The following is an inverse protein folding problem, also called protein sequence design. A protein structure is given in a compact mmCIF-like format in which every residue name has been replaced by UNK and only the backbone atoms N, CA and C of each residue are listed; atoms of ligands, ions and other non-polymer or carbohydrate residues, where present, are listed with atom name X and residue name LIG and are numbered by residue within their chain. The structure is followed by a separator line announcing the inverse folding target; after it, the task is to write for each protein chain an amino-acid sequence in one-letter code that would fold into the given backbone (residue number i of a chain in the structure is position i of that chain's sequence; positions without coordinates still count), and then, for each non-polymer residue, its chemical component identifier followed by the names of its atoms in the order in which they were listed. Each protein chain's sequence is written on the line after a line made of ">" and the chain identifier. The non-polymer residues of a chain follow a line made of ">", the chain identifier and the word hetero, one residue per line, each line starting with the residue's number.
data_IF_320863856771
#
_entry.id   IF_320863856771
#
_cell.length_a   1.000
_cell.length_b   1.000
_cell.length_c   1.000
_cell.angle_alpha   90.00
_cell.angle_beta   90.00
_cell.angle_gamma   90.00
#
_symmetry.space_group_name_H-M   'P 1'
#
loop_
_entity.id
_entity.type
_entity.pdbx_description
1 polymer ?
#
# COMPACT_ATOMS: atom_id res chain seq x y z
N UNK A 1 16.81 -13.10 10.46
CA UNK A 1 15.69 -13.06 10.11
C UNK A 1 14.95 -11.98 11.36
N UNK A 2 15.69 -10.33 10.94
CA UNK A 2 14.39 -9.27 11.42
C UNK A 2 13.01 -9.40 11.82
N UNK A 3 12.59 -9.37 12.43
CA UNK A 3 10.73 -9.75 12.38
C UNK A 3 10.13 -8.52 11.89
N UNK A 4 10.25 -8.07 10.78
CA UNK A 4 9.04 -6.93 10.23
C UNK A 4 8.08 -6.49 11.04
N UNK A 5 7.91 -5.56 11.76
CA UNK A 5 6.77 -5.22 12.40
C UNK A 5 6.66 -3.44 11.93
N UNK A 6 5.60 -3.79 10.88
CA UNK A 6 4.74 -2.75 10.84
C UNK A 6 4.40 -1.43 11.69
N UNK A 7 5.36 -0.38 12.05
CA UNK A 7 4.90 0.15 12.87
C UNK A 7 4.16 1.71 12.72
N UNK A 8 3.68 2.52 13.82
CA UNK A 8 2.82 3.58 13.37
C UNK A 8 3.35 4.32 12.69
N UNK A 9 4.84 4.99 13.08
CA UNK A 9 5.90 5.64 12.24
C UNK A 9 5.65 5.58 10.70
N UNK A 10 5.89 4.79 10.00
CA UNK A 10 6.01 3.76 9.09
C UNK A 10 4.32 4.48 7.95
N UNK A 11 3.78 5.74 8.91
CA UNK A 11 1.75 5.85 7.86
C UNK A 11 2.00 6.77 7.57
N UNK A 12 2.90 7.68 8.47
CA UNK A 12 2.56 9.13 8.28
C UNK A 12 3.72 9.90 7.65
N UNK A 13 2.94 10.83 6.56
CA UNK A 13 4.11 11.81 5.37
C UNK A 13 5.46 12.20 6.21
N UNK A 14 5.38 12.43 7.58
CA UNK A 14 6.51 13.35 8.04
C UNK A 14 8.00 11.93 7.42
N UNK A 15 7.87 11.21 7.00
CA UNK A 15 8.80 10.64 5.85
C UNK A 15 8.19 9.31 5.12
N UNK A 16 9.31 8.79 4.22
CA UNK A 16 9.08 7.51 3.16
C UNK A 16 8.43 6.54 4.23
N UNK A 17 7.11 5.85 3.71
CA UNK A 17 6.97 4.69 4.35
C UNK A 17 7.56 3.33 4.55
N UNK A 18 8.38 2.94 3.84
CA UNK A 18 9.25 1.37 3.90
C UNK A 18 10.59 1.91 3.53
N UNK A 19 11.29 2.79 3.95
CA UNK A 19 12.59 3.41 3.80
C UNK A 19 13.69 2.19 4.55
N UNK A 20 13.64 2.03 5.38
CA UNK A 20 14.44 1.16 6.28
C UNK A 20 13.40 -0.99 6.25
N UNK A 21 12.96 -1.01 4.86
CA UNK A 21 13.12 -2.47 4.44
C UNK A 21 12.91 -2.74 2.74
N UNK A 22 13.67 -3.56 2.52
CA UNK A 22 13.92 -3.82 1.31
C UNK A 22 12.56 -4.43 0.56
N UNK A 23 12.43 -4.21 -0.27
CA UNK A 23 11.56 -4.80 -1.02
C UNK A 23 11.27 -6.09 -1.02
N UNK A 24 11.87 -6.69 -1.34
CA UNK A 24 11.95 -8.13 -1.16
C UNK A 24 11.68 -9.07 0.12
N UNK A 25 11.77 -8.50 1.44
CA UNK A 25 11.59 -8.54 2.69
C UNK A 25 10.05 -8.28 2.76
N UNK A 26 9.49 -7.82 2.21
CA UNK A 26 8.21 -6.96 2.22
C UNK A 26 7.24 -7.91 1.55
N UNK A 27 7.79 -8.09 0.33
CA UNK A 27 6.54 -9.32 -0.57
C UNK A 27 7.14 -10.27 0.05
N UNK A 28 8.49 -10.97 0.50
CA UNK A 28 7.81 -12.33 1.58
C UNK A 28 6.96 -11.87 2.22
N UNK A 29 7.47 -11.36 2.90
CA UNK A 29 6.21 -11.51 4.24
C UNK A 29 4.33 -11.31 3.57
N UNK A 30 4.47 -10.14 2.48
CA UNK A 30 3.33 -10.46 1.96
C UNK A 30 2.71 -11.80 1.44
N UNK A 31 3.45 -12.46 0.80
CA UNK A 31 3.27 -14.08 0.22
C UNK A 31 3.31 -14.74 1.49
N UNK A 32 3.65 -14.44 2.61
CA UNK A 32 3.65 -15.57 3.84
C UNK A 32 2.72 -15.25 5.01
N UNK A 33 1.80 -14.54 5.07
CA UNK A 33 1.02 -13.94 5.87
C UNK A 33 0.09 -14.49 5.71
N UNK A 34 -0.80 -14.83 6.38
CA UNK A 34 -2.18 -15.17 6.44
C UNK A 34 -3.22 -14.31 7.50
N UNK A 35 -2.61 -13.55 8.41
CA UNK A 35 -2.88 -12.61 9.20
C UNK A 35 -3.73 -11.56 8.61
N UNK A 36 -5.13 -11.32 8.95
CA UNK A 36 -5.39 -10.15 8.15
C UNK A 36 -5.04 -9.34 8.58
N UNK A 37 -4.99 -8.72 10.19
CA UNK A 37 -4.22 -7.25 10.59
C UNK A 37 -2.94 -7.15 9.66
N UNK A 38 -1.78 -8.02 9.95
CA UNK A 38 -0.36 -8.05 8.80
C UNK A 38 -1.60 -7.55 7.55
N UNK A 39 -2.10 -8.01 6.99
CA UNK A 39 -2.25 -7.66 5.06
C UNK A 39 -2.99 -6.28 5.20
N UNK A 40 -3.81 -6.08 5.83
CA UNK A 40 -4.06 -4.37 5.86
C UNK A 40 -3.22 -3.74 6.33
N UNK A 41 -2.61 -3.96 7.43
CA UNK A 41 -1.14 -3.32 7.95
C UNK A 41 -0.55 -3.12 6.15
N UNK A 42 0.06 -4.00 5.86
CA UNK A 42 0.76 -4.01 4.75
C UNK A 42 0.39 -3.18 3.29
N UNK A 43 -0.97 -3.99 3.08
CA UNK A 43 -1.34 -2.81 2.16
C UNK A 43 -1.56 -1.68 2.13
N UNK A 44 -1.51 -0.91 3.48
CA UNK A 44 -1.66 0.58 4.22
C UNK A 44 -0.39 1.08 3.44
N UNK A 45 0.57 -0.03 4.16
CA UNK A 45 2.27 0.69 4.07
C UNK A 45 2.62 0.19 2.22
N UNK A 46 2.11 -0.69 2.06
CA UNK A 46 2.41 -0.78 0.44
C UNK A 46 1.67 0.36 -0.55
N UNK A 47 0.70 0.37 -0.18
CA UNK A 47 -0.37 1.77 -0.82
C UNK A 47 0.42 2.81 -0.79
N UNK A 48 0.65 3.75 0.28
CA UNK A 48 1.29 4.74 0.61
C UNK A 48 2.71 4.76 -0.01
N UNK A 49 3.79 3.59 -0.05
CA UNK A 49 4.90 3.36 -0.67
C UNK A 49 4.78 3.64 -2.42
N UNK A 50 4.03 3.16 -2.67
CA UNK A 50 3.68 3.59 -3.97
C UNK A 50 3.73 4.94 -4.45
N UNK A 51 2.93 5.45 -4.13
CA UNK A 51 2.19 7.08 -4.22
C UNK A 51 3.78 7.48 -3.85
N UNK A 52 4.47 7.28 -2.74
CA UNK A 52 6.17 7.88 -2.46
C UNK A 52 6.94 8.18 -3.45
N UNK A 53 6.64 6.52 -4.12
CA UNK A 53 7.95 6.39 -4.98
C UNK A 53 7.81 6.76 -6.34
N UNK A 54 6.00 6.98 -6.66
CA UNK A 54 5.39 7.45 -7.95
C UNK A 54 6.30 8.69 -8.46
N UNK A 55 5.88 9.91 -7.08
CA UNK A 55 6.39 11.09 -6.87
C UNK A 55 7.97 11.20 -7.85
N UNK A 56 8.58 10.34 -7.56
CA UNK A 56 10.28 10.19 -8.19
C UNK A 56 10.19 9.96 -9.57
N UNK A 57 9.27 9.10 -10.00
CA UNK A 57 9.46 9.56 -11.90
C UNK A 57 9.30 11.07 -12.80
N UNK A 58 8.79 11.79 -11.78
CA UNK A 58 8.58 13.54 -12.13
C UNK A 58 10.11 13.76 -11.97
N UNK A 59 10.82 13.39 -11.23
CA UNK A 59 11.95 14.18 -11.28
C UNK A 59 13.03 14.05 -12.39
N UNK A 60 13.05 12.95 -12.94
CA UNK A 60 13.89 12.62 -14.07
C UNK A 60 13.30 13.14 -15.46
N UNK A 61 13.69 13.46 -16.51
CA UNK A 61 13.61 13.32 -17.82
C UNK A 61 13.19 12.16 -18.46
N UNK A 62 11.99 11.84 -19.34
CA UNK A 62 11.47 10.63 -19.97
C UNK A 62 12.98 10.39 -20.80
N UNK A 63 12.97 8.86 -20.37
CA UNK A 63 13.91 8.52 -21.52
C UNK A 63 15.97 8.41 -20.66
N UNK A 64 15.70 8.94 -19.75
CA UNK A 64 16.81 8.60 -19.10
C UNK A 64 17.21 7.27 -18.28
N UNK A 65 18.42 6.89 -17.79
CA UNK A 65 18.07 6.01 -16.93
C UNK A 65 17.73 5.85 -15.53
N UNK A 66 17.55 7.30 -15.13
CA UNK A 66 17.11 7.71 -13.79
C UNK A 66 15.67 7.45 -13.61
N UNK A 67 15.23 7.93 -14.54
CA UNK A 67 13.76 7.67 -15.39
C UNK A 67 13.17 6.51 -15.43
N UNK A 68 13.94 5.89 -15.93
CA UNK A 68 13.35 4.19 -16.44
C UNK A 68 14.23 3.37 -14.69
N UNK A 69 14.52 3.94 -13.90
CA UNK A 69 14.89 3.32 -12.53
C UNK A 69 13.62 3.28 -11.85
N UNK A 70 13.24 4.99 -11.73
CA UNK A 70 12.18 5.42 -11.05
C UNK A 70 10.71 4.06 -11.34
N UNK A 71 10.57 4.79 -12.71
CA UNK A 71 9.18 3.53 -13.12
C UNK A 71 9.28 1.96 -12.68
N UNK A 72 10.68 1.63 -12.65
CA UNK A 72 11.03 0.16 -12.35
C UNK A 72 10.98 -0.25 -11.20
N UNK A 73 10.94 1.05 -10.04
CA UNK A 73 10.57 1.17 -8.63
C UNK A 73 9.24 1.23 -8.49
N UNK A 74 8.75 1.76 -9.06
CA UNK A 74 7.31 2.24 -8.85
C UNK A 74 6.42 1.01 -9.20
N UNK A 75 6.62 0.41 -10.48
CA UNK A 75 6.12 -0.40 -11.31
C UNK A 75 6.09 -1.89 -9.95
N UNK A 76 7.20 -2.06 -9.80
CA UNK A 76 7.47 -3.20 -8.86
C UNK A 76 6.51 -2.80 -7.33
N UNK A 77 6.83 -1.86 -6.81
CA UNK A 77 5.53 -1.88 -5.91
C UNK A 77 4.24 -1.76 -5.87
N UNK A 78 3.61 -1.15 -7.11
CA UNK A 78 2.40 -1.24 -7.40
C UNK A 78 2.18 -2.44 -7.94
N UNK A 79 2.96 -3.45 -8.44
CA UNK A 79 2.40 -5.03 -8.44
C UNK A 79 2.21 -5.33 -7.31
N UNK A 80 3.04 -5.33 -6.30
CA UNK A 80 2.49 -5.69 -4.77
C UNK A 80 1.39 -4.72 -4.16
N UNK A 81 1.27 -3.85 -4.19
CA UNK A 81 -0.21 -3.01 -3.73
C UNK A 81 -1.27 -3.87 -4.62
N UNK A 82 -1.34 -4.01 -5.82
CA UNK A 82 -2.61 -4.68 -6.94
C UNK A 82 -2.86 -6.48 -6.27
N UNK A 83 -1.72 -6.95 -6.05
CA UNK A 83 -2.02 -8.14 -4.98
C UNK A 83 -2.48 -8.05 -3.64
N UNK A 84 -1.91 -7.37 -3.03
CA UNK A 84 -2.58 -6.92 -1.63
C UNK A 84 -3.84 -6.46 -1.92
N UNK A 85 -4.26 -5.25 -2.43
CA UNK A 85 -5.73 -5.03 -2.82
C UNK A 85 -6.54 -6.25 -3.31
N UNK A 86 -6.07 -6.55 -3.80
CA UNK A 86 -6.97 -7.90 -4.46
C UNK A 86 -7.59 -8.45 -3.45
N UNK A 87 -6.50 -9.18 -2.43
CA UNK A 87 -6.58 -10.00 -1.39
C UNK A 87 -7.55 -9.48 -0.57
N UNK A 88 -7.19 -8.05 -0.32
CA UNK A 88 -8.30 -7.47 0.82
C UNK A 88 -9.58 -6.90 0.58
N UNK A 89 -9.49 -6.58 -1.14
CA UNK A 89 -10.94 -6.47 -1.57
C UNK A 89 -11.64 -7.71 -1.32
N UNK A 90 -11.41 -9.01 -1.71
CA UNK A 90 -11.76 -10.41 -1.07
C UNK A 90 -12.26 -10.54 -0.23
N UNK A 91 -11.25 -10.04 0.93
CA UNK A 91 -11.66 -10.47 2.76
C UNK A 91 -12.87 -9.94 2.85
N UNK A 92 -12.85 -8.03 2.33
CA UNK A 92 -13.90 -7.33 2.58
C UNK A 92 -15.22 -7.64 2.18
N UNK A 93 -15.33 -8.19 1.44
CA UNK A 93 -16.29 -8.43 0.47
C UNK A 93 -16.96 -9.79 0.99
N UNK A 94 -16.53 -10.39 1.75
CA UNK A 94 -16.72 -12.18 2.09
C UNK A 94 -17.23 -11.34 3.48
N UNK A 95 -16.66 -10.30 4.15
CA UNK A 95 -17.18 -9.97 4.98
C UNK A 95 -18.58 -9.03 5.27
N UNK A 96 -18.96 -8.56 4.51
CA UNK A 96 -20.35 -7.87 3.57
C UNK A 96 -19.54 -6.22 4.21
N UNK A 97 -18.23 -6.23 4.33
CA UNK A 97 -17.96 -4.55 4.45
C UNK A 97 -17.04 -3.62 3.08
N UNK A 98 -17.66 -3.99 1.85
CA UNK A 98 -17.27 -2.86 0.96
C UNK A 98 -18.70 -2.29 1.37
N UNK A 99 -18.07 -1.33 0.66
CA UNK A 99 -19.55 -0.10 -0.08
C UNK A 99 -19.75 -0.08 -1.56
N UNK A 100 -20.86 0.17 -2.05
CA UNK A 100 -21.22 0.28 -3.36
C UNK A 100 -20.20 1.14 -3.93
N UNK A 101 -19.62 0.39 -5.47
CA UNK A 101 -18.81 1.02 -5.82
C UNK A 101 -19.33 2.43 -6.94
N UNK A 102 -18.92 3.62 -6.24
CA UNK A 102 -19.47 4.99 -7.26
C UNK A 102 -18.40 4.89 -8.46
N UNK A 103 -18.83 5.43 -9.55
CA UNK A 103 -18.08 5.93 -10.83
C UNK A 103 -17.30 6.67 -10.37
N UNK A 104 -16.13 6.50 -11.39
CA UNK A 104 -14.77 7.04 -11.67
C UNK A 104 -13.88 7.01 -10.26
N UNK A 105 -14.52 5.86 -9.37
CA UNK A 105 -13.65 5.72 -7.88
C UNK A 105 -13.02 4.72 -8.01
N UNK A 106 -11.81 4.79 -7.33
CA UNK A 106 -11.04 3.37 -7.41
C UNK A 106 -11.57 2.74 -6.33
N UNK A 107 -10.64 1.49 -5.69
CA UNK A 107 -11.58 0.50 -4.85
C UNK A 107 -10.98 1.28 -3.14
N UNK A 108 -10.14 2.00 -3.08
CA UNK A 108 -10.07 2.28 -1.76
C UNK A 108 -10.97 3.08 -0.66
N UNK A 109 -12.25 3.88 -1.56
CA UNK A 109 -13.66 4.20 -1.31
C UNK A 109 -14.28 3.09 -0.62
N UNK A 110 -14.58 1.90 -1.20
CA UNK A 110 -15.30 0.88 -1.04
C UNK A 110 -14.57 0.48 -0.02
N UNK A 111 -13.52 0.44 0.83
CA UNK A 111 -12.83 -0.56 1.74
C UNK A 111 -12.72 0.38 2.89
N UNK A 112 -13.28 2.00 2.58
CA UNK A 112 -13.08 2.46 3.84
C UNK A 112 -13.41 1.92 5.18
N UNK A 113 -15.04 0.93 4.88
CA UNK A 113 -15.48 0.61 6.38
C UNK A 113 -14.60 -0.49 6.74
N UNK A 114 -14.07 -1.43 6.22
CA UNK A 114 -13.01 -2.54 6.05
C UNK A 114 -11.45 -1.77 6.60
N UNK A 115 -10.97 -0.90 6.38
CA UNK A 115 -9.95 -0.05 6.74
C UNK A 115 -10.11 0.68 7.67
N UNK A 116 -11.55 0.68 8.50
CA UNK A 116 -11.52 1.68 9.34
C UNK A 116 -11.54 0.53 10.43
N UNK A 117 -12.13 -0.63 10.60
CA UNK A 117 -12.18 -1.69 11.57
C UNK A 117 -10.88 -2.08 12.08
N UNK A 118 -9.96 -1.86 11.32
CA UNK A 118 -8.28 -1.89 11.57
C UNK A 118 -8.16 -0.87 12.17
N UNK A 119 -8.50 -0.13 12.01
CA UNK A 119 -7.60 1.45 12.55
C UNK A 119 -7.63 2.32 11.12
N UNK A 120 -7.25 2.05 10.23
CA UNK A 120 -7.39 3.09 8.93
C UNK A 120 -8.12 3.68 8.69
N UNK A 121 -7.78 4.82 8.12
CA UNK A 121 -8.54 6.03 7.79
C UNK A 121 -7.91 6.53 6.49
N UNK A 122 -8.56 7.12 5.59
CA UNK A 122 -8.28 7.77 3.98
C UNK A 122 -8.02 8.98 4.57
N UNK A 123 -7.00 9.75 4.59
CA UNK A 123 -6.63 11.06 4.36
C UNK A 123 -5.89 11.67 3.19
N UNK A 124 -6.95 12.54 2.88
CA UNK A 124 -6.08 13.25 1.38
C UNK A 124 -5.59 12.01 0.53
N UNK A 125 -5.77 11.04 0.45
CA UNK A 125 -5.59 10.38 -0.58
C UNK A 125 -4.47 9.01 -0.20
N UNK A 126 -4.28 8.99 1.21
CA UNK A 126 -3.41 8.07 2.34
C UNK A 126 -4.03 7.33 3.21
N UNK A 127 -3.41 6.21 3.88
CA UNK A 127 -4.23 5.40 4.68
C UNK A 127 -3.32 5.78 5.66
N UNK A 128 -4.03 6.55 7.00
CA UNK A 128 -3.13 7.13 8.43
C UNK A 128 -3.83 6.03 9.11
N UNK A 129 -3.09 5.42 9.74
CA UNK A 129 -3.37 4.65 11.55
C UNK A 129 -3.84 5.72 12.35
N UNK A 130 -5.17 5.07 13.11
CA UNK A 130 -5.74 6.24 14.36
C UNK A 130 -5.99 5.26 15.56
#
# INVERSE_FOLDING_TARGET
>A
MNKIRINEDLIVMASEPLKDYEFEDIQCLAHKTTKIETLVNLYAAVFNEFFWVEDNEYDFPKGTPEYAEACRITDQWGALMDELEERIMRIASDAGLLLPREPNSGTVKQMGPFMKKYGFVNENGWWIRH
#
